data_IF_804393558971
#
_entry.id   IF_804393558971
#
_cell.length_a   1.000
_cell.length_b   1.000
_cell.length_c   1.000
_cell.angle_alpha   90.00
_cell.angle_beta   90.00
_cell.angle_gamma   90.00
#
_symmetry.space_group_name_H-M   'P 1'
#
loop_
_entity.id
_entity.type
_entity.pdbx_description
1 polymer ?
#
# COMPACT_ATOMS: atom_id res chain seq x y z
N UNK A 1 -29.97 4.16 -1.54
CA UNK A 1 -29.06 3.53 -1.79
C UNK A 1 -27.40 2.94 -0.92
N UNK A 2 -27.75 2.29 -0.30
CA UNK A 2 -26.48 1.63 0.29
C UNK A 2 -25.39 0.99 -0.93
N UNK A 3 -24.22 1.55 -0.30
CA UNK A 3 -22.97 1.24 -1.14
C UNK A 3 -22.95 -0.43 -0.88
N UNK A 4 -23.03 -1.11 -1.89
CA UNK A 4 -22.46 -2.65 -2.24
C UNK A 4 -21.22 -2.55 -1.14
N UNK A 5 -20.96 -3.29 -0.10
CA UNK A 5 -19.42 -3.71 0.30
C UNK A 5 -18.79 -4.16 -1.03
N UNK A 6 -17.73 -3.63 -0.89
CA UNK A 6 -16.36 -3.98 -1.77
C UNK A 6 -16.46 -5.43 -1.26
N UNK A 7 -16.32 -6.06 -1.81
CA UNK A 7 -15.37 -7.75 -1.50
C UNK A 7 -14.35 -7.58 -0.86
N UNK A 8 -14.26 -8.20 0.14
CA UNK A 8 -13.04 -8.12 1.21
C UNK A 8 -11.83 -8.49 0.22
N UNK A 9 -10.98 -8.13 0.08
CA UNK A 9 -9.90 -7.95 -0.51
C UNK A 9 -9.41 -7.37 -2.44
N UNK A 10 -10.29 -6.73 -2.20
CA UNK A 10 -10.26 -5.80 -3.56
C UNK A 10 -9.00 -4.32 -3.26
N UNK A 11 -8.10 -4.95 -3.10
CA UNK A 11 -6.80 -3.82 -3.01
C UNK A 11 -6.96 -2.64 -4.70
N UNK A 12 -6.59 -1.93 -4.36
CA UNK A 12 -6.86 -0.63 -5.15
C UNK A 12 -5.45 -0.77 -5.98
N UNK A 13 -5.90 -0.56 -7.50
CA UNK A 13 -4.50 -0.58 -8.18
C UNK A 13 -2.83 0.14 -7.66
N UNK A 14 -3.47 1.57 -6.79
CA UNK A 14 -2.65 2.25 -6.30
C UNK A 14 -1.84 1.34 -4.91
N UNK A 15 -2.45 0.41 -4.50
CA UNK A 15 -2.23 -0.23 -3.02
C UNK A 15 -1.15 -1.00 -3.77
N UNK A 16 -1.51 -2.24 -4.99
CA UNK A 16 -0.92 -3.19 -5.88
C UNK A 16 0.76 -2.38 -6.55
N UNK A 17 0.65 -1.40 -6.87
CA UNK A 17 1.90 -0.39 -7.92
C UNK A 17 3.24 -0.34 -6.09
N UNK A 18 2.17 0.16 -5.16
CA UNK A 18 3.52 0.16 -3.98
C UNK A 18 3.61 -1.36 -3.51
N UNK A 19 3.39 -2.05 -3.43
CA UNK A 19 3.16 -3.39 -2.92
C UNK A 19 3.97 -3.84 -3.94
N UNK A 20 4.39 -3.73 -5.42
CA UNK A 20 5.57 -4.48 -6.00
C UNK A 20 6.61 -3.97 -6.11
N UNK A 21 6.58 -2.62 -5.99
CA UNK A 21 7.91 -1.67 -5.42
C UNK A 21 8.68 -2.26 -4.27
N UNK A 22 7.79 -2.15 -3.14
CA UNK A 22 8.10 -2.97 -2.03
C UNK A 22 8.84 -4.22 -2.23
N UNK A 23 8.30 -5.55 -3.27
CA UNK A 23 8.84 -6.37 -3.54
C UNK A 23 10.19 -6.54 -3.93
N UNK A 24 10.46 -4.86 -5.22
CA UNK A 24 11.57 -5.11 -6.01
C UNK A 24 12.36 -4.43 -5.15
N UNK A 25 12.42 -3.78 -4.04
CA UNK A 25 12.77 -3.37 -3.39
C UNK A 25 13.27 -4.51 -1.91
N UNK A 26 13.31 -5.39 -1.62
CA UNK A 26 13.20 -6.33 -1.03
C UNK A 26 14.64 -7.47 -1.77
N UNK A 27 14.25 -7.77 -3.13
CA UNK A 27 15.20 -8.28 -3.86
C UNK A 27 16.96 -7.22 -3.63
N UNK A 28 16.80 -5.61 -3.27
CA UNK A 28 17.63 -5.59 -3.29
C UNK A 28 19.10 -5.40 -2.46
N UNK A 29 20.02 -5.39 -1.74
CA UNK A 29 21.10 -6.10 -0.68
C UNK A 29 20.36 -5.15 0.28
N UNK A 30 20.74 -5.06 1.61
CA UNK A 30 20.62 -4.41 2.18
C UNK A 30 21.76 -3.08 2.60
N UNK A 31 21.00 -1.73 2.11
CA UNK A 31 21.41 -0.59 2.31
C UNK A 31 20.84 0.51 3.49
N UNK A 32 21.63 1.64 3.38
CA UNK A 32 20.74 2.78 4.55
C UNK A 32 19.36 3.52 3.48
N UNK A 33 20.11 3.56 2.41
CA UNK A 33 19.43 3.92 1.01
C UNK A 33 17.95 3.03 0.76
N UNK A 34 18.09 1.94 0.57
CA UNK A 34 16.98 0.61 0.83
C UNK A 34 15.89 0.74 2.04
N UNK A 35 16.40 1.29 3.31
CA UNK A 35 15.75 1.63 4.20
C UNK A 35 15.00 2.70 4.08
N UNK A 36 15.54 3.82 3.56
CA UNK A 36 15.00 5.28 3.32
C UNK A 36 14.13 5.02 2.24
N UNK A 37 14.43 4.04 1.16
CA UNK A 37 13.29 4.05 0.20
C UNK A 37 11.93 3.00 0.66
N UNK A 38 12.01 2.02 1.78
CA UNK A 38 10.98 1.72 1.86
C UNK A 38 10.00 2.19 2.82
N UNK A 39 10.97 2.96 4.18
CA UNK A 39 10.19 3.95 5.15
C UNK A 39 9.64 4.97 4.17
N UNK A 40 9.50 5.32 2.83
CA UNK A 40 8.77 6.25 2.16
C UNK A 40 7.44 5.53 1.36
N UNK A 41 7.30 4.65 1.27
CA UNK A 41 6.79 3.91 0.30
C UNK A 41 5.40 2.94 1.32
N UNK A 42 6.20 2.72 2.64
CA UNK A 42 5.43 2.48 3.85
C UNK A 42 4.51 3.74 3.99
N UNK A 43 4.89 4.91 4.08
CA UNK A 43 4.13 5.93 4.23
C UNK A 43 3.14 6.32 3.20
N UNK A 44 3.58 5.81 1.70
CA UNK A 44 2.42 6.01 1.00
C UNK A 44 1.60 5.17 0.81
N UNK A 45 2.06 4.06 1.32
CA UNK A 45 0.93 3.06 1.85
C UNK A 45 -0.02 3.24 2.34
N UNK A 46 0.21 3.86 3.93
CA UNK A 46 -0.29 4.10 4.86
C UNK A 46 -1.78 5.38 4.07
N UNK A 47 -1.04 6.38 3.51
CA UNK A 47 -2.07 7.27 2.84
C UNK A 47 -3.55 6.97 2.16
N UNK A 48 -2.46 5.89 0.72
CA UNK A 48 -3.58 5.31 0.45
C UNK A 48 -4.40 3.88 0.91
N UNK A 49 -3.69 3.44 2.08
CA UNK A 49 -4.79 2.69 3.06
C UNK A 49 -6.06 3.70 3.75
N UNK A 50 -5.83 4.62 4.23
CA UNK A 50 -6.70 5.68 4.75
C UNK A 50 -7.73 5.83 3.84
N UNK A 51 -7.19 6.28 2.62
CA UNK A 51 -8.50 6.74 1.63
C UNK A 51 -9.51 5.70 1.24
N UNK A 52 -8.71 3.99 1.72
CA UNK A 52 -9.11 2.91 1.15
C UNK A 52 -10.34 2.51 1.66
N UNK A 53 -9.81 2.78 3.42
CA UNK A 53 -10.79 2.15 4.45
C UNK A 53 -12.11 3.46 4.48
N UNK A 54 -12.87 3.18 3.87
CA UNK A 54 -14.27 4.24 4.14
C UNK A 54 -14.57 3.57 5.90
N UNK A 55 -15.03 3.84 6.54
CA UNK A 55 -15.32 3.31 8.37
C UNK A 55 -16.40 2.90 7.39
N UNK A 56 -16.72 1.21 8.49
CA UNK A 56 -17.57 0.65 8.11
C UNK A 56 -18.79 1.31 9.65
N UNK A 57 -19.92 1.84 8.53
CA UNK A 57 -20.68 2.21 9.68
C UNK A 57 -21.66 1.82 10.57
#
# INVERSE_FOLDING_TARGET
MSPLPRPDGQVTPALSDINDLIRSLMDQPTSEERTAAYAELLTQWANVSQDDVEPAA
#
